data_IF_064599372443
#
_entry.id   IF_064599372443
#
_cell.length_a   1.000
_cell.length_b   1.000
_cell.length_c   1.000
_cell.angle_alpha   90.00
_cell.angle_beta   90.00
_cell.angle_gamma   90.00
#
_symmetry.space_group_name_H-M   'P 1'
#
loop_
_entity.id
_entity.type
_entity.pdbx_description
1 polymer ?
#
# COMPACT_ATOMS: atom_id res chain seq x y z
N UNK A 1 13.33 5.30 -14.81
CA UNK A 1 11.91 5.00 -13.84
C UNK A 1 12.86 5.55 -12.81
N UNK A 2 12.37 6.63 -12.04
CA UNK A 2 13.48 6.67 -10.55
C UNK A 2 12.69 5.76 -9.57
N UNK A 3 12.26 5.05 -9.39
CA UNK A 3 11.87 3.50 -8.83
C UNK A 3 13.41 2.60 -9.01
N UNK A 4 13.87 2.47 -10.27
CA UNK A 4 14.47 1.75 -10.48
C UNK A 4 15.71 1.36 -9.49
N UNK A 5 16.35 2.08 -9.19
CA UNK A 5 17.44 1.71 -7.79
C UNK A 5 16.75 0.97 -6.44
N UNK A 6 15.74 1.08 -6.48
CA UNK A 6 14.84 0.63 -5.10
C UNK A 6 14.35 -0.30 -5.27
N UNK A 7 14.75 -1.47 -6.82
CA UNK A 7 13.55 -2.36 -6.94
C UNK A 7 14.25 -3.29 -6.81
N UNK A 8 16.00 -3.94 -6.31
CA UNK A 8 16.61 -4.83 -5.72
C UNK A 8 15.96 -5.40 -4.22
N UNK A 9 15.63 -4.31 -3.63
CA UNK A 9 15.10 -4.02 -1.77
C UNK A 9 13.94 -4.13 -1.81
N UNK A 10 12.89 -3.32 -2.96
CA UNK A 10 11.22 -2.77 -2.34
C UNK A 10 10.50 -3.23 -3.78
N UNK A 11 10.89 -3.93 -4.46
CA UNK A 11 9.89 -4.48 -5.63
C UNK A 11 8.65 -5.72 -5.06
N UNK A 12 7.80 -5.74 -5.30
CA UNK A 12 6.92 -6.80 -4.94
C UNK A 12 6.75 -7.40 -6.18
N UNK A 13 6.51 -8.65 -6.57
CA UNK A 13 5.76 -9.40 -7.75
C UNK A 13 4.08 -8.70 -7.27
N UNK A 14 4.31 -7.95 -8.64
CA UNK A 14 1.96 -8.00 -8.44
C UNK A 14 1.34 -9.15 -8.18
N UNK A 15 1.63 -9.79 -8.65
CA UNK A 15 0.48 -11.27 -8.18
C UNK A 15 0.47 -11.68 -6.51
N UNK A 16 1.39 -11.16 -6.18
CA UNK A 16 1.53 -11.50 -4.55
C UNK A 16 0.76 -10.26 -3.66
N UNK A 17 -0.04 -9.14 -4.24
CA UNK A 17 -1.17 -8.40 -3.96
C UNK A 17 -2.27 -8.68 -4.57
N UNK A 18 -3.14 -8.71 -3.55
CA UNK A 18 -4.69 -8.85 -3.53
C UNK A 18 -5.44 -7.62 -3.35
N UNK A 19 -5.65 -6.90 -3.77
CA UNK A 19 -7.03 -5.72 -3.34
C UNK A 19 -8.08 -6.30 -2.80
N UNK A 20 -8.91 -5.65 -1.79
CA UNK A 20 -10.27 -6.39 -1.36
C UNK A 20 -11.02 -5.13 -0.68
N UNK A 21 -10.49 -3.82 -0.84
CA UNK A 21 -11.54 -2.78 -0.35
C UNK A 21 -11.33 -1.86 -1.24
N UNK A 22 -11.94 -0.63 -1.73
CA UNK A 22 -11.39 0.98 -2.34
C UNK A 22 -12.18 1.53 -0.67
N UNK A 23 -10.92 2.97 -0.94
CA UNK A 23 -11.71 3.69 0.06
C UNK A 23 -11.74 4.87 -0.81
N UNK A 24 -12.79 5.81 -0.83
CA UNK A 24 -12.80 7.15 -1.38
C UNK A 24 -12.02 7.99 -1.38
N UNK A 25 -11.10 8.78 -2.24
CA UNK A 25 -10.35 9.75 -2.51
C UNK A 25 -10.19 10.52 -3.78
N UNK A 26 -9.48 11.34 -3.61
CA UNK A 26 -9.05 12.44 -4.70
C UNK A 26 -7.92 12.45 -5.66
N UNK A 27 -6.99 11.87 -5.07
CA UNK A 27 -5.46 11.62 -5.47
C UNK A 27 -4.97 10.43 -5.70
N UNK A 28 -4.77 9.41 -5.26
CA UNK A 28 -4.99 7.78 -5.58
C UNK A 28 -5.68 7.26 -4.77
N UNK A 29 -5.66 6.21 -6.18
CA UNK A 29 -6.69 5.10 -5.56
C UNK A 29 -5.93 4.29 -4.03
N UNK A 30 -6.99 4.51 -3.26
CA UNK A 30 -6.43 3.54 -2.04
C UNK A 30 -7.41 2.64 -1.75
N UNK A 31 -6.44 1.11 -1.24
CA UNK A 31 -7.63 -0.06 -1.17
C UNK A 31 -6.67 -0.81 -0.32
N UNK A 32 -7.36 -1.12 1.31
CA UNK A 32 -7.28 -2.25 1.71
C UNK A 32 -6.87 -3.77 1.28
N UNK A 33 -6.08 -4.08 1.09
CA UNK A 33 -5.51 -5.65 0.45
C UNK A 33 -5.19 -6.56 1.61
N UNK A 34 -4.49 -7.61 0.88
CA UNK A 34 -3.76 -8.85 0.90
C UNK A 34 -2.06 -8.74 0.41
N UNK A 35 -1.05 -8.85 1.15
CA UNK A 35 0.33 -8.98 0.50
C UNK A 35 0.63 -10.67 1.01
N UNK A 36 1.04 -11.43 0.17
CA UNK A 36 1.56 -12.83 0.59
C UNK A 36 3.07 -12.37 0.52
N UNK A 37 3.98 -12.40 1.22
CA UNK A 37 5.25 -12.24 1.54
C UNK A 37 5.55 -13.75 1.09
N UNK A 38 7.50 -13.65 0.98
CA UNK A 38 8.17 -14.43 0.71
C UNK A 38 8.24 -15.98 1.58
N UNK A 39 7.88 -16.14 2.93
CA UNK A 39 7.35 -17.03 3.99
C UNK A 39 5.83 -17.21 3.79
N UNK A 40 5.13 -17.10 2.44
CA UNK A 40 3.46 -17.59 2.44
C UNK A 40 2.59 -16.70 3.70
N UNK A 41 3.51 -16.14 4.56
CA UNK A 41 2.74 -15.37 5.39
C UNK A 41 1.82 -13.98 4.83
N UNK A 42 0.32 -14.49 5.22
CA UNK A 42 -0.72 -13.20 4.88
C UNK A 42 -0.93 -11.85 5.69
N UNK A 43 -0.47 -10.92 4.97
CA UNK A 43 -0.29 -9.63 5.52
C UNK A 43 -1.32 -8.77 5.08
N UNK A 44 -2.12 -8.11 5.99
CA UNK A 44 -3.00 -6.84 5.50
C UNK A 44 -2.03 -5.65 5.24
N UNK A 45 -2.31 -5.10 4.24
CA UNK A 45 -1.88 -3.97 3.47
C UNK A 45 -3.15 -2.86 3.25
N UNK A 46 -2.15 -2.26 3.28
CA UNK A 46 -3.05 -0.42 2.80
C UNK A 46 -2.08 -0.33 1.41
N UNK A 47 -2.72 -0.45 0.43
CA UNK A 47 -2.41 -0.51 -1.20
C UNK A 47 -2.91 1.12 -1.95
N UNK A 48 -2.03 2.45 -1.88
CA UNK A 48 -2.20 3.35 -2.84
C UNK A 48 -1.31 2.98 -3.95
N UNK A 49 -2.02 3.45 -5.07
CA UNK A 49 -2.17 3.01 -6.52
C UNK A 49 -2.67 4.18 -7.41
N UNK A 50 -1.87 3.97 -8.65
CA UNK A 50 -2.45 4.95 -9.78
C UNK A 50 -2.59 4.07 -11.28
N UNK A 51 -3.35 5.11 -12.40
CA UNK A 51 -3.23 4.22 -13.47
C UNK A 51 -1.61 4.47 -14.07
N UNK A 52 -0.86 3.58 -14.94
CA UNK A 52 0.31 4.36 -15.50
C UNK A 52 -0.40 5.05 -16.51
N UNK A 53 -1.30 5.37 -17.06
CA UNK A 53 -1.80 6.55 -18.22
C UNK A 53 -2.34 7.99 -17.73
N UNK A 54 -2.17 7.88 -16.38
CA UNK A 54 -2.70 9.10 -15.09
C UNK A 54 -0.97 10.47 -15.89
N UNK A 55 -1.64 11.44 -15.14
CA UNK A 55 -0.88 12.09 -15.46
C UNK A 55 0.88 11.93 -15.10
N UNK A 56 1.68 12.69 -15.44
CA UNK A 56 3.41 12.48 -15.13
C UNK A 56 3.48 12.85 -13.69
N UNK A 57 2.79 13.69 -13.38
CA UNK A 57 2.44 14.30 -12.30
C UNK A 57 2.05 13.43 -10.52
N UNK A 58 1.17 12.61 -10.97
CA UNK A 58 0.29 11.98 -10.18
C UNK A 58 1.20 10.39 -10.10
N UNK A 59 2.75 9.77 -11.51
CA UNK A 59 3.11 9.21 -10.87
C UNK A 59 4.49 9.74 -9.78
N UNK A 60 5.21 11.24 -10.49
CA UNK A 60 5.87 11.87 -9.63
C UNK A 60 5.55 11.79 -8.11
N UNK A 61 4.40 12.27 -7.76
CA UNK A 61 3.85 12.11 -6.37
C UNK A 61 4.17 10.81 -5.58
N UNK A 62 3.60 9.43 -6.67
CA UNK A 62 3.68 8.15 -6.23
C UNK A 62 5.17 7.81 -5.70
N UNK A 63 6.10 8.27 -6.71
CA UNK A 63 7.79 7.87 -6.72
C UNK A 63 8.52 8.66 -5.28
N UNK A 64 7.67 10.04 -5.36
CA UNK A 64 8.06 10.92 -3.82
C UNK A 64 7.34 9.79 -2.45
N UNK A 65 6.20 9.69 -2.81
CA UNK A 65 5.76 8.88 -1.63
C UNK A 65 6.85 7.59 -1.17
N UNK A 66 6.97 6.77 -2.13
CA UNK A 66 8.13 5.74 -2.09
C UNK A 66 9.36 6.26 -1.28
N UNK A 67 9.84 7.01 -2.40
CA UNK A 67 11.39 7.54 -1.10
C UNK A 67 11.47 8.13 -0.09
N UNK A 68 10.46 8.66 0.47
CA UNK A 68 10.08 9.23 1.75
C UNK A 68 9.88 8.02 2.66
N UNK A 69 9.21 6.82 2.28
CA UNK A 69 8.50 6.13 2.72
C UNK A 69 9.58 4.68 3.38
N UNK A 70 10.50 4.45 2.34
CA UNK A 70 12.03 3.93 2.70
C UNK A 70 12.83 4.29 3.29
N UNK A 71 12.74 5.93 3.46
CA UNK A 71 13.93 6.01 4.65
C UNK A 71 13.20 6.20 6.43
N UNK A 72 11.99 5.87 6.41
CA UNK A 72 11.04 6.11 7.33
C UNK A 72 11.12 4.63 8.30
N UNK A 73 11.23 4.52 9.38
CA UNK A 73 11.36 3.57 10.19
C UNK A 73 11.21 4.08 11.45
N UNK A 74 9.69 3.95 11.76
CA UNK A 74 8.93 4.45 13.17
C UNK A 74 8.20 4.00 13.31
N UNK A 75 7.97 3.69 14.68
CA UNK A 75 6.56 2.77 15.64
C UNK A 75 5.36 2.75 15.31
N UNK A 76 4.94 4.55 14.99
CA UNK A 76 3.75 5.09 14.71
C UNK A 76 3.67 4.97 13.57
N UNK A 77 4.72 4.91 12.81
CA UNK A 77 4.18 5.64 11.13
C UNK A 77 3.68 4.50 10.36
N UNK A 78 3.44 4.14 9.26
CA UNK A 78 2.61 2.98 8.28
C UNK A 78 4.64 2.35 8.23
N UNK A 79 4.68 1.27 8.43
CA UNK A 79 5.10 0.27 7.89
C UNK A 79 5.64 0.26 6.63
N UNK A 80 6.27 0.64 5.52
CA UNK A 80 6.53 0.34 4.42
C UNK A 80 7.03 -0.76 3.87
N UNK A 81 6.36 -1.73 2.86
CA UNK A 81 6.69 -2.95 2.51
C UNK A 81 7.11 -2.69 1.03
N UNK A 82 7.24 -2.20 0.27
CA UNK A 82 7.57 -2.34 -1.27
C UNK A 82 6.44 -1.47 -2.28
N UNK A 83 7.35 -1.69 -3.39
CA UNK A 83 6.25 -1.17 -4.62
C UNK A 83 6.23 -2.62 -5.35
N UNK A 84 5.04 -2.04 -6.71
CA UNK A 84 5.04 -3.25 -7.62
C UNK A 84 4.42 -2.03 -8.65
N UNK A 85 4.93 -2.73 -10.06
CA UNK A 85 4.67 -2.28 -11.28
C UNK A 85 4.22 -3.11 -12.13
N UNK A 86 2.24 -3.41 -12.45
CA UNK A 86 2.05 -3.83 -13.30
C UNK A 86 1.80 -3.33 -14.52
N UNK A 87 2.66 -3.69 -15.59
CA UNK A 87 2.38 -3.15 -17.07
C UNK A 87 1.04 -3.86 -17.45
N UNK A 88 0.80 -5.11 -17.24
CA UNK A 88 -0.50 -5.34 -17.97
C UNK A 88 -1.87 -4.75 -18.01
N UNK A 89 -1.76 -4.52 -16.49
CA UNK A 89 -3.02 -3.86 -15.70
C UNK A 89 -2.76 -2.26 -15.91
N UNK A 90 -1.67 -1.94 -16.44
CA UNK A 90 -1.03 -0.79 -16.45
C UNK A 90 -1.39 0.10 -14.74
N UNK A 91 -0.53 -0.17 -13.78
CA UNK A 91 -0.90 -0.09 -12.45
C UNK A 91 0.54 0.37 -11.95
N UNK A 92 0.75 1.10 -11.44
CA UNK A 92 1.86 1.55 -10.01
C UNK A 92 1.11 1.34 -8.61
N UNK A 93 1.75 1.03 -8.24
CA UNK A 93 1.32 0.81 -6.08
C UNK A 93 2.31 1.05 -5.36
N UNK A 94 2.34 1.86 -4.31
CA UNK A 94 3.06 1.67 -3.30
C UNK A 94 2.01 1.01 -2.15
N UNK A 95 2.87 0.05 -1.31
CA UNK A 95 2.67 -1.24 -0.26
C UNK A 95 3.13 -0.97 1.13
N UNK A 96 2.07 -0.81 1.83
CA UNK A 96 2.38 -0.58 3.78
C UNK A 96 1.68 -1.49 4.01
N UNK A 97 2.19 -2.27 5.66
CA UNK A 97 1.44 -2.60 6.37
C UNK A 97 0.06 -2.17 6.95
N UNK A 98 -1.27 -2.45 7.13
CA UNK A 98 -2.13 -1.67 7.56
C UNK A 98 -2.12 -2.43 9.19
N UNK A 99 -2.08 -1.22 9.88
CA UNK A 99 -2.27 -1.65 11.47
C UNK A 99 -3.56 -2.24 11.72
N UNK A 100 -3.89 -2.96 11.86
CA UNK A 100 -5.03 -3.65 13.04
C UNK A 100 -6.33 -2.13 13.92
N UNK A 101 -6.99 -1.79 13.24
CA UNK A 101 -7.59 -0.62 14.01
C UNK A 101 -8.47 -1.25 15.02
N UNK A 102 -7.99 -0.75 16.44
CA UNK A 102 -8.15 -0.55 17.51
C UNK A 102 -10.05 -0.82 17.74
N UNK A 103 -10.68 -1.99 17.28
CA UNK A 103 -11.89 -1.59 17.45
C UNK A 103 -12.32 -2.06 19.18
N UNK A 104 -12.45 -0.62 19.98
CA UNK A 104 -13.57 -0.84 21.18
C UNK A 104 -14.67 -1.58 20.94
N UNK A 105 -14.96 -3.00 21.20
CA UNK A 105 -16.36 -2.67 21.05
C UNK A 105 -16.71 -2.39 22.26
N UNK A 106 -17.62 -1.28 21.95
CA UNK A 106 -18.21 -0.53 23.00
C UNK A 106 -19.34 -1.70 23.66
N UNK A 107 -19.41 -2.63 24.39
CA UNK A 107 -20.63 -3.67 24.76
C UNK A 107 -21.91 -2.54 25.32
N UNK A 108 -22.16 -1.94 24.61
CA UNK A 108 -23.87 -1.05 25.95
C UNK A 108 -24.54 -2.30 26.65
N UNK A 109 -24.37 -2.80 27.75
CA UNK A 109 -25.18 -2.98 28.76
C UNK A 109 -26.34 -2.16 29.00
N UNK A 110 -27.43 -2.58 27.99
CA UNK A 110 -28.68 -2.23 28.88
C UNK A 110 -29.13 -2.44 30.13
N UNK A 111 -29.84 -1.23 31.19
CA UNK A 111 -29.82 -1.55 32.38
C UNK A 111 -31.29 -2.34 32.56
N UNK A 112 -31.52 -3.12 33.33
CA UNK A 112 -33.10 -3.45 33.23
C UNK A 112 -33.83 -2.98 33.94
#
# INVERSE_FOLDING_TARGET
>A
MDLEPLKREYWLDPSNVAPMRSFPGNFMKTELGHYLDQHKSVNLVRIKSINLSSSPDTLAELVCEVRILVRVNHPKIVQFIGFSICIRCARASLIALSKPRKFSLQTTTKPS
#
